data_IF_832803738532
#
_entry.id   IF_832803738532
#
_cell.length_a   1.000
_cell.length_b   1.000
_cell.length_c   1.000
_cell.angle_alpha   90.00
_cell.angle_beta   90.00
_cell.angle_gamma   90.00
#
_symmetry.space_group_name_H-M   'P 1'
#
loop_
_entity.id
_entity.type
_entity.pdbx_description
1 polymer ?
#
# COMPACT_ATOMS: atom_id res chain seq x y z
N UNK A 1 44.57 33.02 8.06
CA UNK A 1 43.82 32.20 8.38
C UNK A 1 42.60 31.88 7.20
N UNK A 2 42.72 30.25 6.48
CA UNK A 2 41.79 29.66 6.00
C UNK A 2 41.15 28.78 6.37
N UNK A 3 39.85 28.97 6.42
CA UNK A 3 39.25 27.47 6.93
C UNK A 3 38.59 27.37 5.23
N UNK A 4 38.89 25.74 5.34
CA UNK A 4 38.31 24.95 4.37
C UNK A 4 37.64 24.29 5.10
N UNK A 5 36.62 24.61 4.30
CA UNK A 5 34.82 23.99 4.82
C UNK A 5 34.67 22.95 3.54
N UNK A 6 35.18 21.60 4.69
CA UNK A 6 34.88 20.16 4.17
C UNK A 6 33.50 19.97 3.99
N UNK A 7 32.58 20.46 2.78
CA UNK A 7 31.68 20.31 2.37
C UNK A 7 31.55 18.24 2.48
N UNK A 8 31.04 17.72 3.38
CA UNK A 8 30.79 16.63 4.22
C UNK A 8 29.06 15.77 3.18
N UNK A 9 29.62 15.72 1.57
CA UNK A 9 28.32 14.78 0.74
C UNK A 9 28.22 13.38 1.39
N UNK A 10 27.55 13.67 2.38
CA UNK A 10 26.58 12.38 2.52
C UNK A 10 25.77 11.36 1.81
N UNK A 11 26.39 10.53 0.96
CA UNK A 11 25.51 9.83 0.15
C UNK A 11 24.91 8.70 1.15
N UNK A 12 23.33 8.90 1.20
CA UNK A 12 22.57 8.04 2.43
C UNK A 12 22.49 7.27 0.92
N UNK A 13 23.04 6.14 0.63
CA UNK A 13 22.23 5.12 -0.22
C UNK A 13 21.33 4.54 0.51
N UNK A 14 20.17 5.17 0.99
CA UNK A 14 18.68 4.25 1.19
C UNK A 14 18.61 3.56 -0.18
N UNK A 15 18.27 1.70 0.16
CA UNK A 15 17.65 1.08 -0.80
C UNK A 15 16.08 1.56 -0.24
N UNK A 16 15.60 2.58 -0.94
CA UNK A 16 13.88 3.21 -0.76
C UNK A 16 13.56 2.37 -1.46
N UNK A 17 12.31 1.10 -0.87
CA UNK A 17 11.41 0.72 -1.74
C UNK A 17 10.89 1.92 -2.22
N UNK A 18 10.77 2.18 -3.71
CA UNK A 18 9.89 2.71 -4.42
C UNK A 18 8.62 3.16 -4.63
N UNK A 19 7.80 3.74 -4.22
CA UNK A 19 6.74 3.73 -3.62
C UNK A 19 6.27 4.98 -4.86
N UNK A 20 5.18 4.72 -5.65
CA UNK A 20 4.53 5.78 -6.35
C UNK A 20 3.10 6.01 -6.37
N UNK A 21 2.56 7.28 -6.01
CA UNK A 21 1.60 8.11 -5.95
C UNK A 21 0.85 7.72 -7.19
N UNK A 22 -0.74 6.99 -6.98
CA UNK A 22 -1.46 6.42 -8.00
C UNK A 22 -2.61 7.54 -7.85
N UNK A 23 -3.20 8.48 -8.77
CA UNK A 23 -3.94 9.38 -8.81
C UNK A 23 -5.76 8.94 -8.41
N UNK A 24 -6.45 9.56 -7.95
CA UNK A 24 -7.59 9.18 -7.07
C UNK A 24 -8.34 9.30 -8.62
N UNK A 25 -9.62 8.02 -8.69
CA UNK A 25 -10.13 8.28 -10.04
C UNK A 25 -11.68 9.00 -9.33
N UNK A 26 -11.91 8.08 -8.66
CA UNK A 26 -13.24 8.68 -7.82
C UNK A 26 -13.25 8.54 -6.20
N UNK A 27 -13.51 9.41 -5.47
CA UNK A 27 -13.38 10.44 -3.86
C UNK A 27 -14.12 10.88 -3.16
N UNK A 28 -14.88 10.02 -2.72
CA UNK A 28 -16.46 10.93 -1.65
C UNK A 28 -15.52 11.71 -0.63
N UNK A 29 -16.03 12.59 -0.44
CA UNK A 29 -15.51 13.99 0.72
C UNK A 29 -15.80 12.88 1.96
N UNK A 30 -16.16 12.18 2.60
CA UNK A 30 -16.40 11.30 3.61
C UNK A 30 -15.13 10.45 3.94
N UNK A 31 -14.19 9.80 3.13
CA UNK A 31 -13.43 9.10 2.70
C UNK A 31 -12.20 9.92 2.31
N UNK A 32 -10.86 10.21 2.40
CA UNK A 32 -9.66 10.87 1.96
C UNK A 32 -8.40 9.49 2.25
N UNK A 33 -8.06 8.82 1.22
CA UNK A 33 -7.36 7.87 1.17
C UNK A 33 -6.11 8.50 -0.10
N UNK A 34 -4.90 7.97 0.48
CA UNK A 34 -3.87 8.39 -1.07
C UNK A 34 -3.38 7.28 -1.10
N UNK A 35 -3.21 6.56 -2.38
CA UNK A 35 -2.60 5.27 -2.83
C UNK A 35 -1.28 5.48 -3.32
N UNK A 36 -0.44 4.69 -2.92
CA UNK A 36 0.86 4.45 -3.32
C UNK A 36 1.55 2.93 -3.58
N UNK A 37 2.14 2.62 -4.51
CA UNK A 37 2.09 1.50 -5.22
C UNK A 37 3.77 0.95 -5.36
N UNK A 38 4.52 0.31 -4.94
CA UNK A 38 5.91 -0.23 -5.01
C UNK A 38 6.01 -1.70 -5.63
N UNK A 39 6.47 -1.76 -6.71
CA UNK A 39 6.35 -2.95 -7.26
C UNK A 39 8.02 -3.15 -7.65
N UNK A 40 8.20 -4.33 -6.27
CA UNK A 40 9.83 -4.66 -6.20
C UNK A 40 9.56 -6.41 -6.24
N UNK A 41 10.56 -7.07 -6.76
CA UNK A 41 10.65 -8.63 -6.33
C UNK A 41 11.60 -8.49 -5.21
N UNK A 42 10.83 -8.69 -4.36
CA UNK A 42 11.24 -9.29 -3.02
C UNK A 42 12.75 -9.94 -3.42
N UNK A 43 13.74 -10.09 -2.86
CA UNK A 43 15.08 -10.92 -2.82
C UNK A 43 14.82 -12.24 -3.22
N UNK A 44 15.14 -12.23 -4.72
CA UNK A 44 15.65 -13.59 -5.06
C UNK A 44 14.34 -14.26 -5.71
N UNK A 45 13.05 -14.14 -5.92
CA UNK A 45 11.76 -14.91 -6.48
C UNK A 45 10.91 -14.56 -6.34
N UNK A 46 10.32 -14.39 -8.04
CA UNK A 46 9.01 -13.77 -8.49
C UNK A 46 8.62 -12.08 -7.91
N UNK A 47 8.01 -11.68 -8.91
CA UNK A 47 7.52 -10.13 -8.82
C UNK A 47 6.77 -9.96 -7.79
N UNK A 48 6.67 -9.12 -7.17
CA UNK A 48 5.34 -8.69 -6.09
C UNK A 48 5.29 -7.26 -6.02
N UNK A 49 3.96 -6.80 -5.47
CA UNK A 49 3.97 -5.32 -5.57
C UNK A 49 3.16 -5.29 -4.19
N UNK A 50 3.16 -3.60 -3.47
CA UNK A 50 3.10 -3.30 -1.85
C UNK A 50 1.67 -2.39 -2.75
N UNK A 51 0.24 -2.50 -2.02
CA UNK A 51 -0.19 -1.21 -1.66
C UNK A 51 -0.53 -0.37 -1.02
N UNK A 52 0.12 0.78 -0.96
CA UNK A 52 0.20 1.78 0.25
C UNK A 52 -0.95 2.43 0.64
N UNK A 53 -2.25 2.27 1.41
CA UNK A 53 -3.14 3.56 1.87
C UNK A 53 -2.69 4.35 2.60
N UNK A 54 -2.98 5.04 2.73
CA UNK A 54 -2.52 6.49 3.53
C UNK A 54 -4.00 7.41 3.55
N UNK A 55 -4.47 7.40 5.12
CA UNK A 55 -5.31 8.29 5.74
C UNK A 55 -4.96 9.54 5.81
N UNK A 56 -5.14 10.62 4.72
CA UNK A 56 -5.29 11.84 4.76
C UNK A 56 -6.46 13.05 5.48
N UNK A 57 -7.74 12.12 5.80
CA UNK A 57 -8.96 12.37 6.45
C UNK A 57 -8.60 13.25 7.56
N UNK A 58 -9.78 13.37 8.19
CA UNK A 58 -10.16 14.09 9.70
C UNK A 58 -10.44 12.71 10.59
N UNK A 59 -10.77 11.66 10.13
CA UNK A 59 -11.52 10.50 10.60
C UNK A 59 -11.08 9.29 10.26
N UNK A 60 -10.91 8.34 11.55
CA UNK A 60 -10.27 6.99 11.52
C UNK A 60 -10.80 6.16 10.54
N UNK A 61 -10.72 5.36 9.42
CA UNK A 61 -11.12 4.64 9.02
C UNK A 61 -11.08 3.23 9.07
N UNK A 62 -12.73 2.78 9.43
CA UNK A 62 -12.90 1.19 10.15
C UNK A 62 -12.95 0.59 8.95
N UNK A 63 -13.47 -0.76 9.61
CA UNK A 63 -13.63 -1.95 8.62
C UNK A 63 -13.63 -1.58 7.18
N UNK A 64 -12.72 -1.47 6.76
CA UNK A 64 -12.11 -0.84 5.17
C UNK A 64 -11.99 -2.82 4.32
N UNK A 65 -12.46 -2.78 2.98
CA UNK A 65 -12.10 -3.73 2.34
C UNK A 65 -10.78 -3.56 1.24
N UNK A 66 -10.43 -4.02 0.78
CA UNK A 66 -9.35 -3.81 -0.29
C UNK A 66 -10.53 -5.07 -1.93
N UNK A 67 -10.96 -4.49 -2.79
CA UNK A 67 -10.94 -5.52 -4.25
C UNK A 67 -10.19 -4.81 -5.52
N UNK A 68 -10.08 -6.06 -5.90
CA UNK A 68 -9.21 -5.58 -7.40
C UNK A 68 -9.76 -6.28 -8.68
N UNK A 69 -9.82 -4.90 -9.35
CA UNK A 69 -10.36 -5.68 -11.48
C UNK A 69 -11.68 -5.77 -11.14
N UNK A 70 -12.63 -5.48 -10.06
CA UNK A 70 -13.92 -5.88 -9.96
C UNK A 70 -14.23 -7.41 -9.48
N UNK A 71 -12.86 -7.77 -9.13
CA UNK A 71 -12.95 -9.39 -8.39
C UNK A 71 -12.21 -9.08 -7.28
N UNK A 72 -12.48 -10.13 -6.30
CA UNK A 72 -12.17 -11.00 -5.12
C UNK A 72 -11.50 -9.48 -4.16
N UNK A 73 -12.89 -9.48 -3.20
CA UNK A 73 -13.21 -8.43 -2.09
C UNK A 73 -12.85 -9.43 -1.30
N UNK A 74 -11.63 -8.51 -0.33
CA UNK A 74 -11.24 -8.95 1.08
C UNK A 74 -11.14 -7.87 2.05
N UNK A 75 -11.58 -8.48 3.47
CA UNK A 75 -11.62 -7.35 4.22
C UNK A 75 -10.05 -7.33 4.48
N UNK A 76 -9.61 -5.47 5.16
CA UNK A 76 -7.97 -5.28 5.38
C UNK A 76 -7.91 -6.05 6.36
N UNK A 77 -8.76 -6.17 7.17
CA UNK A 77 -8.98 -7.56 8.62
C UNK A 77 -8.24 -8.87 8.13
N UNK A 78 -7.43 -9.44 8.05
CA UNK A 78 -7.20 -11.37 7.66
C UNK A 78 -5.68 -10.89 6.49
N UNK A 79 -5.56 -9.73 5.79
CA UNK A 79 -4.19 -9.73 5.29
C UNK A 79 -3.20 -9.28 5.96
N UNK A 80 -2.13 -9.70 4.96
CA UNK A 80 -0.70 -9.24 5.37
C UNK A 80 -0.55 -8.08 4.76
N UNK A 81 -0.51 -7.29 6.59
CA UNK A 81 -0.44 -5.79 6.06
C UNK A 81 0.76 -4.98 7.43
N UNK A 82 0.91 -4.53 6.74
CA UNK A 82 2.46 -3.76 7.76
C UNK A 82 2.07 -2.17 7.90
N UNK A 83 1.54 -2.16 9.16
CA UNK A 83 1.39 -0.48 9.77
C UNK A 83 2.69 0.18 10.07
N UNK A 84 2.45 1.53 10.54
CA UNK A 84 4.16 2.12 11.16
C UNK A 84 4.29 1.65 12.53
N UNK A 85 3.51 1.08 13.04
CA UNK A 85 3.23 0.79 14.38
C UNK A 85 4.01 -0.99 15.00
N UNK A 86 3.69 -2.24 13.94
CA UNK A 86 4.09 -3.30 14.01
C UNK A 86 4.76 -4.23 13.09
N UNK A 87 6.07 -5.02 13.94
CA UNK A 87 6.83 -6.30 13.50
C UNK A 87 5.45 -7.59 12.73
N UNK A 88 5.13 -7.43 11.90
CA UNK A 88 4.24 -8.98 11.18
C UNK A 88 3.57 -9.83 11.55
N UNK A 89 2.66 -8.80 12.05
CA UNK A 89 1.10 -9.44 12.24
C UNK A 89 0.11 -8.87 11.92
N UNK A 90 -1.14 -9.71 10.97
CA UNK A 90 -2.06 -8.86 10.41
C UNK A 90 -3.15 -8.42 11.42
N UNK A 91 -3.42 -7.37 11.69
CA UNK A 91 -4.33 -6.97 12.19
C UNK A 91 -4.67 -5.03 12.75
N UNK A 92 -5.14 -4.91 11.22
CA UNK A 92 -5.65 -3.31 10.92
C UNK A 92 -7.37 -4.08 10.82
N UNK A 93 -8.22 -3.54 11.95
CA UNK A 93 -9.80 -3.20 11.88
C UNK A 93 -9.91 -1.49 11.26
N UNK A 94 -8.85 -0.97 11.47
CA UNK A 94 -9.12 0.59 11.02
C UNK A 94 -7.66 1.36 10.91
N UNK A 95 -7.26 1.69 9.73
CA UNK A 95 -6.54 3.28 9.85
C UNK A 95 -6.77 4.33 10.12
N UNK A 96 -5.75 4.64 11.06
CA UNK A 96 -6.11 6.11 11.76
C UNK A 96 -5.77 7.02 10.81
N UNK A 97 -5.92 8.43 11.34
CA UNK A 97 -5.69 9.92 10.95
C UNK A 97 -4.35 10.05 10.83
N UNK A 98 -3.65 10.21 10.30
CA UNK A 98 -2.21 10.31 9.38
C UNK A 98 -1.47 9.19 8.94
N UNK A 99 -1.61 7.89 9.27
CA UNK A 99 -1.24 6.50 9.55
C UNK A 99 -1.61 5.93 7.86
N UNK A 100 -0.32 4.74 7.70
CA UNK A 100 -0.85 4.11 6.36
C UNK A 100 -1.01 2.35 6.63
N UNK A 101 -1.79 2.01 6.00
CA UNK A 101 -1.56 0.31 5.93
C UNK A 101 -0.84 -0.37 4.41
N UNK A 102 0.08 -0.99 4.84
CA UNK A 102 0.80 -1.51 2.97
C UNK A 102 0.29 -3.09 3.43
N UNK A 103 -0.57 -3.04 1.87
CA UNK A 103 -0.99 -4.55 2.03
C UNK A 103 -0.09 -5.40 0.73
N UNK A 104 1.18 -6.06 1.45
CA UNK A 104 1.78 -6.66 0.63
C UNK A 104 1.46 -8.06 -0.42
N UNK A 105 1.88 -7.53 -1.65
CA UNK A 105 1.63 -9.00 -2.42
C UNK A 105 2.74 -9.60 -2.77
N UNK A 106 3.19 -11.14 -2.60
CA UNK A 106 4.04 -11.44 -2.96
C UNK A 106 3.99 -13.28 -2.93
N UNK A 107 5.01 -14.02 -3.38
CA UNK A 107 4.67 -15.18 -3.39
C UNK A 107 5.13 -15.88 -1.86
N UNK A 108 5.94 -14.85 -1.16
CA UNK A 108 5.82 -15.95 0.06
C UNK A 108 4.84 -14.71 1.82
N UNK A 109 3.68 -14.63 0.88
CA UNK A 109 2.59 -13.62 1.31
C UNK A 109 0.99 -14.39 1.06
N UNK A 110 0.24 -14.75 2.31
CA UNK A 110 -0.93 -15.22 1.44
C UNK A 110 -1.92 -14.20 0.74
N UNK A 111 -2.16 -13.28 1.07
CA UNK A 111 -2.35 -11.87 -0.08
C UNK A 111 -2.17 -12.75 -1.37
N UNK A 112 -1.38 -13.22 -1.73
CA UNK A 112 -1.58 -13.49 -3.07
C UNK A 112 -2.35 -14.71 -3.55
N UNK A 113 -2.46 -15.82 -2.26
CA UNK A 113 -3.38 -16.76 -2.55
C UNK A 113 -4.53 -16.58 -2.21
N UNK A 114 -4.96 -15.67 -1.39
CA UNK A 114 -6.26 -15.46 -0.99
C UNK A 114 -6.86 -14.25 -2.03
N UNK A 115 -6.51 -14.05 -2.92
CA UNK A 115 -6.64 -12.96 -3.89
C UNK A 115 -6.75 -14.01 -5.12
N UNK A 116 -6.47 -14.96 -5.14
CA UNK A 116 -6.88 -16.05 -6.68
C UNK A 116 -6.05 -15.53 -7.12
N UNK A 117 -4.20 -14.90 -7.02
CA UNK A 117 -3.17 -14.70 -8.01
C UNK A 117 -2.59 -15.84 -8.31
N UNK A 118 -2.64 -15.97 -10.00
CA UNK A 118 -1.63 -16.81 -9.98
C UNK A 118 -0.48 -16.63 -9.91
N UNK A 119 0.85 -17.05 -10.10
CA UNK A 119 2.24 -17.00 -10.14
C UNK A 119 3.21 -16.57 -11.73
N UNK A 120 2.45 -17.05 -12.79
CA UNK A 120 2.54 -16.29 -14.00
C UNK A 120 1.61 -15.47 -14.25
N UNK A 121 1.13 -14.75 -14.04
CA UNK A 121 0.39 -13.58 -14.75
C UNK A 121 0.07 -11.86 -13.48
N UNK A 122 1.33 -12.01 -13.21
CA UNK A 122 0.98 -10.52 -12.35
C UNK A 122 1.79 -9.48 -13.12
N UNK A 123 -0.11 -8.37 -13.50
CA UNK A 123 0.17 -7.07 -13.45
C UNK A 123 -0.24 -6.50 -12.60
N UNK A 124 0.17 -4.92 -12.08
CA UNK A 124 -0.59 -4.20 -11.28
C UNK A 124 -2.14 -4.34 -11.77
N UNK A 125 -2.97 -4.53 -10.43
CA UNK A 125 -4.13 -4.37 -10.87
C UNK A 125 -4.88 -3.14 -11.43
N UNK A 126 -5.83 -2.97 -12.50
CA UNK A 126 -6.28 -1.68 -13.31
C UNK A 126 -7.06 -0.98 -12.68
N UNK A 127 -7.97 -1.60 -11.81
CA UNK A 127 -8.62 -1.11 -11.27
C UNK A 127 -8.46 -1.47 -8.91
N UNK A 128 -8.33 -0.41 -8.19
CA UNK A 128 -8.43 -0.86 -6.99
C UNK A 128 -9.28 -0.03 -6.00
N UNK A 129 -10.21 -0.87 -5.46
CA UNK A 129 -10.82 0.05 -4.52
C UNK A 129 -10.79 -0.13 -3.07
N UNK A 130 -10.58 0.98 -2.25
CA UNK A 130 -11.22 0.69 -0.89
C UNK A 130 -12.62 0.99 -0.10
N UNK A 131 -12.97 0.31 0.22
CA UNK A 131 -14.63 0.30 0.62
C UNK A 131 -14.30 0.43 2.49
N UNK A 132 -14.39 1.37 2.83
CA UNK A 132 -14.25 1.91 4.36
C UNK A 132 -16.13 2.02 4.97
N UNK A 133 -16.21 1.80 6.25
CA UNK A 133 -17.89 2.25 6.36
C UNK A 133 -18.25 3.63 6.46
N UNK A 134 -17.45 4.77 5.99
CA UNK A 134 -18.14 5.68 5.84
C UNK A 134 -17.70 6.23 4.26
N UNK A 135 -17.10 5.28 3.12
CA UNK A 135 -17.35 5.55 1.93
C UNK A 135 -16.51 4.78 0.99
N UNK A 136 -16.41 5.09 -0.06
CA UNK A 136 -15.28 4.03 -1.12
C UNK A 136 -14.51 5.10 -1.88
N UNK A 137 -13.08 4.36 -2.19
CA UNK A 137 -12.57 5.49 -2.72
C UNK A 137 -12.17 4.51 -3.96
N UNK A 138 -12.15 5.10 -5.28
CA UNK A 138 -11.37 4.12 -6.74
C UNK A 138 -10.12 4.67 -7.01
N UNK A 139 -8.97 4.02 -7.66
CA UNK A 139 -7.76 4.39 -8.06
C UNK A 139 -7.78 3.41 -9.32
N UNK A 140 -7.49 4.19 -10.63
CA UNK A 140 -7.16 3.48 -11.69
C UNK A 140 -5.61 3.76 -12.26
N UNK A 141 -5.12 2.31 -12.44
CA UNK A 141 -3.30 2.10 -12.18
C UNK A 141 -2.95 2.58 -13.51
N UNK A 142 -3.99 2.85 -15.03
CA UNK A 142 -3.37 2.76 -16.23
C UNK A 142 -4.70 4.04 -16.57
#
# INVERSE_FOLDING_TARGET
MKYLIIALVLIFSSCAEKYREIAVYSNPDSVKVKLEISGESTSGGKAGFSLRFINTGERDLGRCKIKLNDKYEHQLEGLFCITEDWEGKPQTSMIKTGESATVIFGPNYDNYSLFGIKDDNFGLPEIIELTCLDGKVIWKTR
#
